data_IF_440748841561
#
_entry.id   IF_440748841561
#
_cell.length_a   1.000
_cell.length_b   1.000
_cell.length_c   1.000
_cell.angle_alpha   90.00
_cell.angle_beta   90.00
_cell.angle_gamma   90.00
#
_symmetry.space_group_name_H-M   'P 1'
#
loop_
_entity.id
_entity.type
_entity.pdbx_description
1 polymer ?
#
# COMPACT_ATOMS: atom_id res chain seq x y z
N UNK A 1 1.92 21.79 2.81
CA UNK A 1 1.29 20.75 4.08
C UNK A 1 2.30 20.17 4.94
N UNK A 2 2.05 20.25 6.37
CA UNK A 2 3.21 19.69 6.96
C UNK A 2 3.36 18.05 7.12
N UNK A 3 4.29 17.54 6.76
CA UNK A 3 4.44 16.28 7.40
C UNK A 3 5.17 15.60 8.52
N UNK A 4 4.05 14.33 8.45
CA UNK A 4 4.00 14.15 10.29
C UNK A 4 4.37 12.58 9.97
N UNK A 5 6.04 12.44 10.45
CA UNK A 5 7.02 11.04 9.90
C UNK A 5 5.83 9.85 10.68
N UNK A 6 4.90 9.75 11.91
CA UNK A 6 4.90 9.03 12.57
C UNK A 6 3.31 8.46 11.57
N UNK A 7 3.01 9.61 11.32
CA UNK A 7 1.75 9.32 9.86
C UNK A 7 1.93 8.55 8.60
N UNK A 8 3.51 8.69 8.41
CA UNK A 8 4.07 8.43 7.20
C UNK A 8 4.00 6.70 7.52
N UNK A 9 4.90 6.41 8.43
CA UNK A 9 4.76 4.96 8.85
C UNK A 9 3.56 4.61 8.73
N UNK A 10 2.19 5.07 9.61
CA UNK A 10 1.55 4.06 9.52
C UNK A 10 0.54 3.79 8.17
N UNK A 11 0.94 4.58 7.28
CA UNK A 11 -0.26 5.17 5.97
C UNK A 11 0.89 4.47 5.14
N UNK A 12 1.49 4.86 4.89
CA UNK A 12 2.62 4.11 3.87
C UNK A 12 3.45 3.31 3.85
N UNK A 13 4.14 2.58 5.20
CA UNK A 13 4.44 1.69 5.27
C UNK A 13 4.12 0.35 4.59
N UNK A 14 4.87 -0.84 4.27
CA UNK A 14 4.09 -1.99 3.50
C UNK A 14 2.67 -2.04 3.31
N UNK A 15 2.54 -0.89 2.83
CA UNK A 15 0.98 -0.28 2.33
C UNK A 15 0.61 -0.56 0.89
N UNK A 16 -0.06 -1.71 0.49
CA UNK A 16 0.13 -2.36 -0.95
C UNK A 16 -2.15 -1.91 -1.66
N UNK A 17 -1.74 -1.05 -2.63
CA UNK A 17 -3.22 -1.05 -3.14
C UNK A 17 -2.97 -1.95 -3.90
N UNK A 18 -4.55 -2.50 -4.26
CA UNK A 18 -4.78 -3.71 -5.64
C UNK A 18 -4.87 -3.13 -6.97
N UNK A 19 -4.45 -3.18 -7.72
CA UNK A 19 -4.36 -2.58 -9.22
C UNK A 19 -6.36 -3.10 -9.46
N UNK A 20 -7.12 -4.40 -9.24
CA UNK A 20 -7.87 -4.51 -9.92
C UNK A 20 -9.41 -4.60 -8.65
N UNK A 21 -9.11 -3.85 -7.66
CA UNK A 21 -10.30 -4.01 -6.33
C UNK A 21 -10.18 -2.25 -5.98
N UNK A 22 -9.07 -1.96 -6.08
CA UNK A 22 -8.14 -0.84 -4.84
C UNK A 22 -8.25 -1.37 -3.59
N UNK A 23 -8.66 -2.62 -3.07
CA UNK A 23 -8.08 -2.66 -1.89
C UNK A 23 -6.93 -2.97 -1.05
N UNK A 24 -6.68 -1.84 0.25
CA UNK A 24 -5.87 -1.93 0.85
C UNK A 24 -5.03 -3.21 1.34
N UNK A 25 -3.72 -3.72 1.43
CA UNK A 25 -3.17 -5.26 1.97
C UNK A 25 -2.14 -4.33 2.32
N UNK A 26 -1.50 -4.71 3.76
CA UNK A 26 -0.65 -4.89 4.16
C UNK A 26 0.34 -6.01 4.07
N UNK A 27 1.21 -5.87 3.80
CA UNK A 27 2.15 -6.79 3.51
C UNK A 27 3.43 -7.23 4.89
N UNK A 28 4.34 -8.12 5.10
CA UNK A 28 5.38 -8.18 6.38
C UNK A 28 6.04 -7.14 5.25
N UNK A 29 6.86 -7.36 6.69
CA UNK A 29 8.31 -5.32 6.38
C UNK A 29 9.46 -6.34 5.52
N UNK A 30 9.13 -5.61 4.37
CA UNK A 30 10.07 -5.96 3.36
C UNK A 30 9.33 -6.39 2.04
N UNK A 31 8.20 -7.42 2.44
CA UNK A 31 7.82 -8.16 1.38
C UNK A 31 6.18 -8.26 0.67
N UNK A 32 6.26 -7.69 -0.68
CA UNK A 32 4.85 -8.01 -1.40
C UNK A 32 4.24 -8.84 -0.80
N UNK A 33 3.00 -8.65 -0.57
CA UNK A 33 1.64 -9.20 -0.39
C UNK A 33 1.75 -10.22 -1.63
N UNK A 34 1.61 -11.51 -1.44
CA UNK A 34 1.45 -12.80 -2.06
C UNK A 34 -0.08 -12.45 -3.48
N UNK A 35 -1.19 -11.98 -2.56
CA UNK A 35 -2.45 -11.85 -3.50
C UNK A 35 -3.02 -10.89 -2.43
N UNK A 36 -4.07 -10.28 -3.25
CA UNK A 36 -5.08 -9.15 -2.86
C UNK A 36 -6.11 -9.77 -1.72
N UNK A 37 -6.47 -9.81 -0.54
CA UNK A 37 -6.86 -10.48 0.18
C UNK A 37 -8.59 -10.53 0.08
N UNK A 38 -8.78 -10.14 -1.15
CA UNK A 38 -10.13 -9.72 -1.17
C UNK A 38 -10.48 -10.16 -2.77
N UNK A 39 -9.88 -9.46 -3.97
CA UNK A 39 -10.17 -10.14 -5.38
C UNK A 39 -8.95 -11.41 -5.36
N UNK A 40 -8.16 -11.68 -4.89
CA UNK A 40 -7.00 -12.80 -5.25
C UNK A 40 -5.93 -12.55 -6.37
N UNK A 41 -6.25 -10.97 -6.53
CA UNK A 41 -5.17 -10.74 -7.81
C UNK A 41 -3.77 -10.65 -6.89
N UNK A 42 -2.53 -11.12 -7.96
CA UNK A 42 -1.52 -10.51 -7.69
C UNK A 42 -1.42 -8.95 -8.30
N UNK A 43 -1.96 -8.97 -8.94
CA UNK A 43 -1.65 -7.13 -9.03
C UNK A 43 -1.25 -6.13 -8.45
N UNK A 44 -0.89 -6.04 -7.29
CA UNK A 44 -0.86 -4.74 -6.11
C UNK A 44 0.38 -4.31 -6.27
N UNK A 45 -0.09 -2.51 -6.25
CA UNK A 45 1.18 -2.05 -6.29
C UNK A 45 1.74 -1.03 -5.08
N UNK A 46 2.83 -0.62 -4.95
CA UNK A 46 2.92 0.40 -3.44
C UNK A 46 1.52 1.57 -3.00
N UNK A 47 1.40 2.04 -2.00
CA UNK A 47 1.03 3.35 -2.03
C UNK A 47 1.83 4.53 -2.07
N UNK A 48 1.55 5.57 -3.04
CA UNK A 48 2.35 6.13 -3.12
C UNK A 48 2.25 7.31 -1.63
N UNK A 49 3.59 7.82 -1.55
CA UNK A 49 3.61 9.14 -0.23
C UNK A 49 3.15 10.15 -0.51
N UNK A 50 3.02 10.43 -1.90
CA UNK A 50 3.23 11.80 -2.41
C UNK A 50 1.68 12.17 -2.95
N UNK A 51 1.09 13.06 -3.57
CA UNK A 51 0.16 12.91 -5.15
C UNK A 51 1.12 13.14 -6.50
N UNK A 52 1.14 12.28 -7.53
CA UNK A 52 1.77 12.96 -8.80
C UNK A 52 1.67 14.29 -8.83
N UNK A 53 2.27 15.30 -8.94
CA UNK A 53 1.84 16.64 -9.86
C UNK A 53 1.30 16.26 -11.39
#
# INVERSE_FOLDING_TARGET
MARFPEADQRLFTNVFVCMRCNGKNRGSPGKKPLSCRHCGSKRLRLKHKTKKA
#
